data_IF_965308967194
#
_entry.id   IF_965308967194
#
_cell.length_a   1.000
_cell.length_b   1.000
_cell.length_c   1.000
_cell.angle_alpha   90.00
_cell.angle_beta   90.00
_cell.angle_gamma   90.00
#
_symmetry.space_group_name_H-M   'P 1'
#
loop_
_entity.id
_entity.type
_entity.pdbx_description
1 polymer ?
#
# COMPACT_ATOMS: atom_id res chain seq x y z
N UNK A 1 19.23 -17.89 77.30
CA UNK A 1 18.47 -18.69 75.51
C UNK A 1 16.74 -17.96 75.06
N UNK A 2 16.37 -16.86 75.70
CA UNK A 2 15.30 -16.51 75.32
C UNK A 2 15.61 -15.24 74.10
N UNK A 3 16.70 -14.44 74.49
CA UNK A 3 17.21 -13.57 73.78
C UNK A 3 17.92 -13.90 72.20
N UNK A 4 17.82 -14.74 71.73
CA UNK A 4 18.48 -15.18 70.79
C UNK A 4 17.22 -16.16 69.76
N UNK A 5 16.01 -16.93 70.93
CA UNK A 5 14.85 -17.10 70.25
C UNK A 5 14.06 -16.03 69.50
N UNK A 6 13.65 -14.64 70.31
CA UNK A 6 13.32 -13.42 69.94
C UNK A 6 13.72 -12.98 68.40
N UNK A 7 15.47 -13.16 68.41
CA UNK A 7 15.65 -12.62 66.71
C UNK A 7 15.80 -13.27 66.17
N UNK A 8 15.01 -14.35 66.09
CA UNK A 8 15.19 -15.71 64.95
C UNK A 8 13.98 -15.54 64.73
N UNK A 9 12.85 -15.14 65.50
CA UNK A 9 11.62 -15.05 65.54
C UNK A 9 11.12 -13.75 64.61
N UNK A 10 11.95 -12.70 65.09
CA UNK A 10 11.78 -11.56 64.32
C UNK A 10 12.24 -11.36 62.59
N UNK A 11 13.49 -12.06 63.08
CA UNK A 11 13.91 -12.14 61.43
C UNK A 11 13.04 -12.80 60.45
N UNK A 12 12.59 -14.11 61.16
CA UNK A 12 11.44 -14.88 60.50
C UNK A 12 9.99 -13.94 59.61
N UNK A 13 9.48 -13.65 60.24
CA UNK A 13 8.86 -12.02 60.41
C UNK A 13 9.03 -11.23 59.85
N UNK A 14 10.33 -10.74 59.42
CA UNK A 14 10.55 -9.43 58.01
C UNK A 14 10.31 -10.24 57.43
N UNK A 15 11.07 -11.60 56.87
CA UNK A 15 11.27 -12.46 55.98
C UNK A 15 9.80 -12.88 54.85
N UNK A 16 8.92 -13.37 55.92
CA UNK A 16 7.40 -13.18 55.63
C UNK A 16 6.95 -12.08 55.26
N UNK A 17 6.65 -11.18 55.69
CA UNK A 17 6.69 -9.59 55.23
C UNK A 17 7.15 -9.16 54.24
N UNK A 18 8.49 -9.42 54.16
CA UNK A 18 9.02 -9.21 52.57
C UNK A 18 8.65 -10.42 51.29
N UNK A 19 8.40 -11.45 51.72
CA UNK A 19 7.68 -12.30 51.00
C UNK A 19 6.17 -11.68 50.32
N UNK A 20 5.74 -11.74 51.54
CA UNK A 20 4.18 -11.47 51.23
C UNK A 20 3.71 -10.00 50.90
N UNK A 21 4.79 -9.05 51.00
CA UNK A 21 5.09 -7.89 50.16
C UNK A 21 5.39 -7.88 48.98
N UNK A 22 6.36 -9.10 48.34
CA UNK A 22 6.79 -9.12 47.03
C UNK A 22 5.06 -9.70 46.05
N UNK A 23 4.52 -10.71 47.02
CA UNK A 23 3.38 -11.63 46.35
C UNK A 23 2.58 -10.22 46.23
N UNK A 24 2.06 -9.58 47.69
CA UNK A 24 1.09 -7.77 47.48
C UNK A 24 1.71 -7.19 46.07
N UNK A 25 2.90 -6.93 45.81
CA UNK A 25 3.35 -5.64 44.97
C UNK A 25 3.30 -6.75 43.56
N UNK A 26 2.84 -7.74 43.29
CA UNK A 26 3.37 -9.02 42.24
C UNK A 26 4.45 -8.72 41.87
N UNK A 27 5.42 -8.57 42.55
CA UNK A 27 6.90 -8.36 41.65
C UNK A 27 7.60 -9.71 41.30
N UNK A 28 6.91 -10.16 40.02
CA UNK A 28 7.41 -11.04 38.64
C UNK A 28 8.94 -10.79 38.70
N UNK A 29 9.74 -11.97 39.21
CA UNK A 29 11.46 -11.95 38.04
C UNK A 29 11.16 -11.42 36.84
N UNK A 30 12.31 -11.30 36.34
CA UNK A 30 12.34 -11.05 34.64
C UNK A 30 12.09 -12.08 34.11
N UNK A 31 12.93 -13.41 34.64
CA UNK A 31 12.83 -14.84 34.47
C UNK A 31 10.88 -15.43 33.85
N UNK A 32 10.66 -15.10 35.01
CA UNK A 32 9.02 -15.35 34.73
C UNK A 32 7.92 -14.58 34.01
N UNK A 33 8.27 -13.47 33.55
CA UNK A 33 7.73 -12.25 32.68
C UNK A 33 8.23 -12.53 31.57
N UNK A 34 9.00 -13.15 31.20
CA UNK A 34 9.75 -13.76 29.84
C UNK A 34 8.82 -15.08 29.81
N UNK A 35 8.90 -15.92 30.37
CA UNK A 35 8.37 -17.12 30.53
C UNK A 35 6.46 -17.19 30.40
N UNK A 36 5.47 -16.18 30.87
CA UNK A 36 4.46 -15.76 30.19
C UNK A 36 4.34 -14.94 29.05
N UNK A 37 5.21 -14.03 28.29
CA UNK A 37 5.29 -14.11 27.49
C UNK A 37 5.50 -14.97 26.45
N UNK A 38 6.69 -15.85 26.21
CA UNK A 38 6.32 -17.04 25.43
C UNK A 38 5.35 -17.80 25.54
N UNK A 39 4.66 -18.24 25.94
CA UNK A 39 3.45 -18.77 26.49
C UNK A 39 2.52 -18.07 25.98
N UNK A 40 1.96 -16.60 25.95
CA UNK A 40 1.28 -15.86 25.07
C UNK A 40 2.16 -15.78 23.46
N UNK A 41 3.00 -15.45 23.03
CA UNK A 41 3.92 -15.95 21.82
C UNK A 41 3.01 -16.90 21.17
N UNK A 42 3.51 -17.71 21.69
CA UNK A 42 3.03 -19.36 21.40
C UNK A 42 1.51 -19.43 20.78
N UNK A 43 0.65 -19.06 21.87
CA UNK A 43 -0.59 -19.16 21.73
C UNK A 43 -1.01 -18.11 20.26
N UNK A 44 -0.35 -17.12 20.42
CA UNK A 44 -0.55 -15.98 19.19
C UNK A 44 -0.48 -16.58 17.93
N UNK A 45 0.67 -17.29 18.05
CA UNK A 45 1.39 -18.19 16.75
C UNK A 45 0.61 -19.29 16.73
N UNK A 46 -0.05 -20.03 17.12
CA UNK A 46 -1.00 -21.36 16.97
C UNK A 46 -2.13 -20.65 16.58
N UNK A 47 -2.59 -19.71 16.87
CA UNK A 47 -4.00 -18.93 15.93
C UNK A 47 -3.70 -18.23 14.92
N UNK A 48 -2.83 -17.98 14.30
CA UNK A 48 -2.41 -17.88 12.97
C UNK A 48 -2.65 -19.13 11.83
N UNK A 49 -2.42 -20.45 12.53
CA UNK A 49 -3.12 -21.75 11.58
C UNK A 49 -4.24 -22.09 11.99
N UNK A 50 -5.23 -21.65 12.78
CA UNK A 50 -6.12 -21.72 13.11
C UNK A 50 -6.85 -21.71 11.66
N UNK A 51 -7.99 -22.86 11.38
CA UNK A 51 -8.97 -22.39 10.33
C UNK A 51 -9.81 -21.54 10.27
N UNK A 52 -10.31 -20.64 11.21
CA UNK A 52 -11.11 -20.00 11.31
C UNK A 52 -10.51 -18.34 11.09
N UNK A 53 -10.90 -17.63 9.92
CA UNK A 53 -10.37 -16.35 9.24
C UNK A 53 -10.62 -15.32 10.60
N UNK A 54 -11.32 -14.95 11.61
CA UNK A 54 -11.51 -14.04 12.29
C UNK A 54 -10.50 -14.18 13.77
N UNK A 55 -9.87 -15.69 14.23
CA UNK A 55 -8.89 -15.92 14.76
C UNK A 55 -7.69 -15.60 13.83
N UNK A 56 -7.06 -15.75 13.56
CA UNK A 56 -6.35 -15.25 12.18
C UNK A 56 -5.73 -14.25 12.52
N UNK A 57 -7.02 -13.25 11.77
CA UNK A 57 -6.98 -11.88 11.97
C UNK A 57 -6.69 -11.37 13.49
N UNK A 58 -7.14 -11.63 14.40
CA UNK A 58 -6.60 -11.28 15.77
C UNK A 58 -5.46 -11.73 16.13
N UNK A 59 -4.85 -12.95 15.95
CA UNK A 59 -3.47 -13.43 16.12
C UNK A 59 -2.61 -12.42 15.05
N UNK A 60 -2.98 -12.21 14.05
CA UNK A 60 -1.79 -11.38 13.28
C UNK A 60 -1.49 -9.67 13.89
N UNK A 61 -3.24 -9.09 14.39
CA UNK A 61 -2.91 -7.74 15.01
C UNK A 61 -2.01 -8.25 16.05
N UNK A 62 -2.25 -9.05 17.10
CA UNK A 62 -1.43 -9.11 18.50
C UNK A 62 -0.36 -9.46 18.12
N UNK A 63 0.64 -10.00 16.96
CA UNK A 63 1.91 -9.94 16.80
C UNK A 63 2.49 -8.44 17.37
N UNK A 64 2.31 -7.20 16.70
CA UNK A 64 2.73 -6.12 16.22
C UNK A 64 2.89 -5.97 18.05
N UNK A 65 1.94 -6.67 18.68
CA UNK A 65 2.06 -6.21 20.79
C UNK A 65 3.72 -6.32 20.80
N UNK A 66 4.32 -7.37 20.02
CA UNK A 66 5.59 -8.09 20.52
C UNK A 66 6.98 -7.00 19.56
N UNK A 67 6.26 -5.98 19.38
CA UNK A 67 7.21 -4.93 18.82
C UNK A 67 7.07 -3.21 19.31
N UNK A 68 6.11 -3.55 20.70
CA UNK A 68 6.20 -2.04 21.31
C UNK A 68 6.46 -2.81 22.83
N UNK A 69 7.67 -1.83 23.40
CA UNK A 69 8.35 -1.91 24.44
C UNK A 69 7.13 -1.43 25.33
N UNK A 70 6.17 -1.23 25.37
CA UNK A 70 5.21 -0.46 26.25
C UNK A 70 3.81 -1.68 26.67
N UNK A 71 4.23 -2.60 25.29
CA UNK A 71 3.03 -3.53 25.53
C UNK A 71 3.56 -4.39 26.73
N UNK A 72 2.18 -5.19 27.19
CA UNK A 72 2.68 -6.85 27.79
C UNK A 72 3.34 -7.32 27.73
N UNK A 73 3.70 -7.53 26.27
CA UNK A 73 4.65 -8.57 25.43
C UNK A 73 6.01 -8.33 25.03
N UNK A 74 6.55 -6.54 25.03
CA UNK A 74 7.36 -5.66 25.29
C UNK A 74 8.15 -5.87 26.67
N UNK A 75 7.51 -6.24 27.54
CA UNK A 75 8.57 -6.12 29.00
C UNK A 75 9.21 -6.81 28.66
N UNK A 76 10.45 -6.32 29.65
CA UNK A 76 11.91 -6.95 29.69
C UNK A 76 12.44 -6.99 28.26
N UNK A 77 12.30 -5.74 27.18
CA UNK A 77 13.55 -5.08 26.46
C UNK A 77 12.95 -6.06 25.20
N UNK A 78 11.64 -6.22 25.08
CA UNK A 78 10.85 -6.99 23.61
C UNK A 78 11.71 -8.42 23.31
N UNK A 79 11.44 -9.39 24.29
CA UNK A 79 12.10 -10.55 24.04
C UNK A 79 11.86 -11.16 23.08
N UNK A 80 10.82 -11.20 22.14
CA UNK A 80 9.90 -11.90 20.95
C UNK A 80 10.15 -11.18 19.37
N UNK A 81 10.27 -10.00 19.66
CA UNK A 81 10.52 -8.96 18.57
C UNK A 81 11.15 -9.83 17.21
N UNK A 82 12.39 -10.32 17.40
CA UNK A 82 13.11 -11.13 16.45
C UNK A 82 12.02 -12.03 15.79
N UNK A 83 11.81 -13.38 16.89
CA UNK A 83 11.02 -14.16 16.09
C UNK A 83 9.81 -13.75 16.05
N UNK A 84 8.90 -12.80 16.82
CA UNK A 84 7.59 -12.54 16.02
C UNK A 84 7.99 -11.91 14.68
N UNK A 85 9.06 -11.15 13.89
CA UNK A 85 9.53 -10.75 12.55
C UNK A 85 9.66 -12.12 11.63
N UNK A 86 10.30 -12.98 12.34
CA UNK A 86 10.63 -14.51 11.53
C UNK A 86 9.09 -15.22 11.16
N UNK A 87 8.19 -15.15 11.99
CA UNK A 87 6.99 -15.86 11.65
C UNK A 87 6.33 -15.15 10.83
N UNK A 88 6.34 -13.88 11.05
CA UNK A 88 5.24 -13.11 10.20
C UNK A 88 5.93 -13.17 8.75
N UNK A 89 7.18 -13.35 8.62
CA UNK A 89 7.57 -13.48 7.14
C UNK A 89 7.65 -14.68 6.73
N UNK A 90 7.44 -15.66 7.43
CA UNK A 90 7.50 -17.28 7.21
C UNK A 90 5.77 -17.16 6.69
N UNK A 91 4.69 -17.08 7.20
CA UNK A 91 3.46 -16.84 7.04
C UNK A 91 3.05 -16.26 5.84
N UNK A 92 3.91 -14.53 5.34
CA UNK A 92 3.77 -14.01 4.50
C UNK A 92 4.71 -14.73 3.15
N UNK A 93 5.23 -15.45 3.35
CA UNK A 93 5.62 -16.59 2.01
C UNK A 93 4.34 -17.24 1.31
N UNK A 94 3.80 -17.74 2.05
CA UNK A 94 2.42 -18.13 1.70
C UNK A 94 1.15 -17.88 1.78
N UNK A 95 0.94 -16.98 2.44
CA UNK A 95 -0.49 -15.97 2.52
C UNK A 95 -0.58 -15.27 0.86
N UNK A 96 -1.78 -15.63 0.96
CA UNK A 96 -2.37 -15.15 -0.50
C UNK A 96 -2.85 -13.15 -0.05
N UNK A 97 -2.49 -12.65 -0.84
CA UNK A 97 -3.02 -11.60 -1.04
C UNK A 97 -4.77 -11.10 -0.15
N UNK A 98 -4.75 -10.48 1.49
CA UNK A 98 -5.64 -10.77 1.67
C UNK A 98 -5.92 -9.75 3.08
N UNK A 99 -6.71 -9.60 3.70
CA UNK A 99 -6.61 -9.23 5.10
C UNK A 99 -5.73 -9.50 6.03
N UNK A 100 -5.41 -10.58 6.15
CA UNK A 100 -4.20 -11.63 7.20
C UNK A 100 -2.87 -11.36 6.66
N UNK A 101 -2.79 -11.03 5.40
CA UNK A 101 -1.48 -10.70 4.47
C UNK A 101 -1.51 -9.16 5.04
N UNK A 102 -2.12 -8.17 4.70
CA UNK A 102 -2.40 -6.71 4.96
C UNK A 102 -1.77 -6.73 6.45
N UNK A 103 -2.27 -7.08 7.22
CA UNK A 103 -2.37 -6.96 8.63
C UNK A 103 -1.09 -7.36 8.87
N UNK A 104 -0.35 -8.38 8.78
CA UNK A 104 0.82 -9.04 9.29
C UNK A 104 1.84 -8.19 8.42
N UNK A 105 2.17 -7.52 7.01
CA UNK A 105 2.93 -6.77 6.39
C UNK A 105 2.92 -5.25 6.87
N UNK A 106 1.61 -4.98 6.87
CA UNK A 106 1.83 -3.50 8.14
C UNK A 106 2.55 -3.62 9.49
N UNK A 107 2.25 -4.81 10.20
CA UNK A 107 2.42 -4.94 11.57
C UNK A 107 4.56 -4.63 11.82
N UNK A 108 5.08 -5.50 10.54
CA UNK A 108 6.13 -5.35 10.30
C UNK A 108 6.83 -3.77 10.43
N UNK A 109 5.99 -2.78 10.12
CA UNK A 109 6.09 -1.55 10.71
C UNK A 109 6.63 -0.93 11.66
N UNK A 110 6.13 -1.77 12.27
CA UNK A 110 6.02 -1.55 14.26
C UNK A 110 7.43 -1.63 14.38
N UNK A 111 8.32 -3.16 14.09
CA UNK A 111 9.16 -3.54 14.28
C UNK A 111 10.47 -3.04 14.92
N UNK A 112 11.48 -2.91 15.59
CA UNK A 112 12.50 -1.79 16.05
C UNK A 112 13.31 -1.75 15.38
N UNK A 113 13.58 -3.00 14.70
CA UNK A 113 14.77 -2.94 13.01
C UNK A 113 14.25 -4.37 12.46
N UNK A 114 14.70 -3.88 10.95
CA UNK A 114 14.44 -4.56 10.19
C UNK A 114 15.78 -5.59 9.63
N UNK A 115 16.73 -4.62 10.08
CA UNK A 115 18.27 -4.73 9.43
C UNK A 115 18.32 -6.31 9.62
N UNK A 116 18.75 -6.07 8.44
CA UNK A 116 19.53 -7.77 8.09
C UNK A 116 18.05 -9.41 8.04
N UNK A 117 17.06 -8.54 8.31
CA UNK A 117 15.40 -9.56 7.72
C UNK A 117 15.96 -10.67 6.94
N UNK A 118 15.29 -11.90 7.23
CA UNK A 118 14.78 -12.62 5.94
C UNK A 118 13.72 -12.40 5.65
N UNK A 119 13.49 -11.79 5.15
CA UNK A 119 11.60 -11.42 4.12
C UNK A 119 11.84 -11.97 2.91
N UNK A 120 12.70 -12.47 1.96
CA UNK A 120 12.75 -13.61 0.97
C UNK A 120 11.67 -14.05 0.27
N UNK A 121 10.93 -13.87 -0.84
CA UNK A 121 9.56 -14.17 -1.10
C UNK A 121 8.21 -14.19 -0.33
N UNK A 122 8.13 -13.20 0.56
CA UNK A 122 7.23 -12.36 1.25
C UNK A 122 6.23 -11.65 0.51
N UNK A 123 5.29 -12.16 0.67
CA UNK A 123 4.26 -10.80 0.28
C UNK A 123 4.23 -9.77 0.95
N UNK A 124 4.43 -8.65 0.64
CA UNK A 124 4.58 -7.21 1.21
C UNK A 124 3.30 -6.36 0.11
N UNK A 125 2.62 -6.93 -0.39
CA UNK A 125 1.56 -6.30 -1.23
C UNK A 125 1.38 -5.24 -0.42
N UNK A 126 1.25 -4.00 -0.82
CA UNK A 126 0.52 -2.75 -0.33
C UNK A 126 0.70 -2.09 0.90
N UNK A 127 1.90 -2.59 1.71
CA UNK A 127 2.41 -2.42 2.94
C UNK A 127 2.76 -0.91 2.75
N UNK A 128 2.87 -0.37 3.83
CA UNK A 128 2.91 1.38 4.55
C UNK A 128 4.33 1.51 5.43
N UNK A 129 5.46 1.45 5.22
CA UNK A 129 6.79 1.35 5.77
C UNK A 129 7.55 2.78 5.66
N UNK A 130 6.65 3.60 5.28
CA UNK A 130 7.64 5.07 4.73
C UNK A 130 7.78 6.15 6.32
N UNK A 131 7.08 5.47 7.17
CA UNK A 131 7.61 6.29 8.42
C UNK A 131 7.45 4.69 9.63
N UNK A 132 8.42 4.20 10.39
CA UNK A 132 8.75 3.59 11.24
C UNK A 132 7.25 3.98 12.06
N UNK A 133 6.70 3.13 13.11
CA UNK A 133 5.25 3.64 14.27
C UNK A 133 6.06 4.52 15.44
N UNK A 134 7.22 4.66 15.21
CA UNK A 134 8.31 5.31 16.32
C UNK A 134 8.42 7.04 15.71
N UNK A 135 8.04 7.25 14.65
CA UNK A 135 8.18 8.43 13.96
C UNK A 135 9.85 8.46 12.83
N UNK A 136 10.25 7.27 13.30
CA UNK A 136 11.82 7.32 12.21
C UNK A 136 11.70 6.57 11.11
N UNK A 137 12.69 6.49 9.98
CA UNK A 137 12.97 5.44 9.01
C UNK A 137 12.98 4.12 9.99
N UNK A 138 12.29 3.35 9.09
CA UNK A 138 12.32 2.26 9.51
C UNK A 138 13.96 1.66 8.40
N UNK A 139 14.08 0.54 9.42
CA UNK A 139 15.88 0.34 8.61
C UNK A 139 15.80 -1.35 8.35
N UNK A 140 15.62 -1.07 7.04
CA UNK A 140 15.64 -2.91 6.57
C UNK A 140 17.25 -3.23 5.75
N UNK A 141 18.39 -2.01 5.97
CA UNK A 141 19.78 -2.46 5.88
C UNK A 141 20.06 -3.68 5.86
N UNK A 142 20.53 -4.02 5.04
CA UNK A 142 21.01 -5.54 4.69
C UNK A 142 19.99 -7.03 4.62
N UNK A 143 18.64 -6.64 4.97
CA UNK A 143 17.31 -7.46 4.91
C UNK A 143 17.50 -7.85 3.27
N UNK A 144 16.80 -9.01 3.04
CA UNK A 144 16.87 -9.81 2.12
C UNK A 144 15.42 -10.49 1.85
N UNK A 145 15.06 -9.18 0.81
CA UNK A 145 13.78 -9.28 -0.09
C UNK A 145 13.84 -9.89 -1.32
N UNK A 146 14.54 -11.15 -1.48
CA UNK A 146 15.12 -11.79 -2.85
C UNK A 146 13.32 -12.39 -2.87
N UNK A 147 13.43 -12.58 -4.40
CA UNK A 147 11.94 -12.78 -4.55
C UNK A 147 10.90 -12.14 -4.24
N UNK A 148 11.09 -11.33 -3.24
CA UNK A 148 9.40 -10.95 -2.55
C UNK A 148 8.64 -10.06 -3.62
N UNK A 149 7.14 -9.88 -3.20
CA UNK A 149 6.22 -8.99 -4.12
C UNK A 149 6.11 -7.88 -2.76
N UNK A 150 7.10 -6.65 -3.36
CA UNK A 150 6.22 -5.47 -2.99
C UNK A 150 5.53 -4.45 -3.68
N UNK A 151 4.45 -5.17 -4.67
CA UNK A 151 3.57 -4.38 -5.66
C UNK A 151 2.34 -3.26 -4.88
N UNK A 152 2.66 -2.10 -5.08
CA UNK A 152 2.08 -1.21 -4.35
C UNK A 152 2.64 -0.81 -3.06
N UNK A 153 3.66 -1.21 -2.45
CA UNK A 153 4.40 -0.90 -1.08
C UNK A 153 4.66 0.55 -1.23
N UNK A 154 5.07 0.81 -0.01
CA UNK A 154 5.39 2.45 0.15
C UNK A 154 6.22 2.43 1.30
N UNK A 155 8.20 2.42 0.73
CA UNK A 155 8.94 2.45 1.64
C UNK A 155 9.66 3.73 1.61
N UNK A 156 8.17 4.80 1.40
CA UNK A 156 8.82 6.42 1.69
C UNK A 156 10.21 6.88 2.72
N UNK A 157 11.32 6.54 2.44
CA UNK A 157 12.39 7.40 3.63
C UNK A 157 13.15 6.27 4.10
N UNK A 158 12.83 4.89 3.74
CA UNK A 158 13.62 4.15 4.87
C UNK A 158 14.86 3.82 4.41
N UNK A 159 15.46 3.51 5.55
CA UNK A 159 16.91 2.86 5.05
C UNK A 159 17.06 1.55 4.42
N UNK A 160 17.39 1.51 3.76
CA UNK A 160 17.91 -0.02 2.74
C UNK A 160 19.00 0.09 1.73
N UNK A 161 19.79 0.47 3.12
CA UNK A 161 21.46 0.35 2.74
C UNK A 161 21.90 -1.35 2.73
N UNK A 162 22.58 -1.79 1.14
CA UNK A 162 23.07 -2.81 0.64
C UNK A 162 21.46 -3.97 1.20
N UNK A 163 20.62 -3.49 1.08
CA UNK A 163 19.33 -4.69 0.88
C UNK A 163 19.34 -5.43 -0.45
N UNK A 164 18.83 -5.95 -0.58
CA UNK A 164 18.47 -7.37 -1.38
C UNK A 164 17.66 -7.34 -1.95
N UNK A 165 16.93 -6.33 -3.38
CA UNK A 165 15.59 -6.85 -4.16
C UNK A 165 15.33 -7.79 -5.25
N UNK A 166 17.01 -8.71 -5.65
CA UNK A 166 17.14 -9.26 -6.40
C UNK A 166 15.23 -10.04 -6.81
N UNK A 167 15.37 -10.21 -7.65
CA UNK A 167 13.89 -10.69 -8.49
C UNK A 167 12.78 -10.30 -7.94
N UNK A 168 12.94 -9.02 -7.02
CA UNK A 168 11.57 -8.89 -6.25
C UNK A 168 10.68 -7.81 -7.55
N UNK A 169 9.10 -7.75 -7.10
CA UNK A 169 8.49 -6.96 -7.53
C UNK A 169 8.36 -5.71 -6.76
N UNK A 170 8.76 -4.86 -7.58
CA UNK A 170 8.38 -3.66 -6.54
C UNK A 170 7.36 -2.84 -7.81
N UNK A 171 6.69 -3.43 -8.33
CA UNK A 171 5.53 -2.57 -9.07
C UNK A 171 4.71 -2.02 -8.44
N UNK A 172 4.65 0.04 -8.70
CA UNK A 172 4.23 0.61 -7.85
C UNK A 172 4.61 0.99 -6.74
N UNK A 173 5.69 0.36 -6.56
CA UNK A 173 6.10 1.10 -5.11
C UNK A 173 6.96 2.36 -5.32
N UNK A 174 6.99 2.64 -3.74
CA UNK A 174 7.20 4.05 -3.29
C UNK A 174 8.58 4.23 -2.90
N UNK A 175 9.52 4.20 -3.47
CA UNK A 175 11.04 4.16 -2.22
C UNK A 175 11.42 5.97 -2.12
N UNK A 176 10.53 6.86 -2.65
CA UNK A 176 11.01 8.49 -2.05
C UNK A 176 11.83 8.61 -1.00
N UNK A 177 12.61 9.56 -1.11
CA UNK A 177 13.46 9.93 -0.35
C UNK A 177 14.28 8.51 0.43
N UNK A 178 13.81 7.26 0.22
CA UNK A 178 15.02 6.47 0.56
C UNK A 178 16.33 6.51 0.85
N UNK A 179 17.04 5.46 1.12
CA UNK A 179 18.31 4.92 1.07
C UNK A 179 18.74 3.88 0.55
N UNK A 180 18.65 3.40 -0.58
CA UNK A 180 18.86 2.50 -1.24
C UNK A 180 20.48 2.80 -1.53
N UNK A 181 21.11 3.17 -1.21
CA UNK A 181 22.86 2.74 -1.70
C UNK A 181 23.15 1.66 -1.41
N UNK A 182 24.13 0.92 -2.39
CA UNK A 182 24.55 -0.63 -2.29
C UNK A 182 23.20 -1.57 -2.38
N UNK A 183 22.11 -1.12 -2.56
CA UNK A 183 21.04 -2.24 -2.87
C UNK A 183 21.33 -3.24 -3.90
N UNK A 184 20.61 -4.28 -4.19
CA UNK A 184 20.83 -4.88 -5.18
C UNK A 184 19.16 -5.29 -6.16
N UNK A 185 18.80 -4.54 -7.09
CA UNK A 185 17.71 -4.69 -7.68
C UNK A 185 17.84 -5.61 -8.89
N UNK A 186 18.65 -6.48 -9.16
CA UNK A 186 19.11 -7.32 -10.08
C UNK A 186 18.14 -7.91 -10.55
N UNK A 187 17.39 -8.03 -11.92
CA UNK A 187 16.29 -9.15 -12.71
C UNK A 187 15.08 -8.65 -11.56
N UNK A 188 14.56 -7.05 -10.51
CA UNK A 188 13.72 -6.58 -10.25
C UNK A 188 12.67 -6.20 -11.23
N UNK A 189 11.18 -6.29 -10.89
CA UNK A 189 10.32 -5.53 -11.98
C UNK A 189 10.81 -4.21 -11.08
N UNK A 190 10.56 -3.23 -11.69
CA UNK A 190 10.20 -1.33 -11.68
C UNK A 190 9.33 -1.04 -12.30
N UNK A 191 8.63 -1.43 -12.73
CA UNK A 191 6.94 -1.20 -13.31
C UNK A 191 6.24 0.12 -12.57
N UNK A 192 6.40 1.45 -12.83
CA UNK A 192 5.80 2.60 -12.30
C UNK A 192 6.14 2.62 -10.68
N UNK A 193 7.73 2.30 -10.52
CA UNK A 193 8.50 2.53 -9.49
C UNK A 193 8.23 4.32 -9.23
N UNK A 194 8.12 4.50 -7.88
CA UNK A 194 8.77 6.22 -7.85
C UNK A 194 10.10 5.82 -6.39
N UNK A 195 10.41 6.96 -7.49
CA UNK A 195 12.50 6.94 -6.80
C UNK A 195 12.65 8.40 -6.79
N UNK A 196 11.76 9.55 -6.36
CA UNK A 196 11.77 10.80 -6.10
C UNK A 196 12.92 11.13 -4.65
N UNK A 197 14.26 11.64 -4.78
CA UNK A 197 15.44 11.87 -4.12
C UNK A 197 15.49 10.55 -3.50
N UNK A 198 15.48 9.63 -3.96
CA UNK A 198 16.02 8.19 -3.21
C UNK A 198 17.51 7.74 -4.00
N UNK A 199 18.35 7.86 -2.54
CA UNK A 199 20.05 7.43 -3.07
C UNK A 199 19.56 6.01 -3.59
N UNK A 200 20.64 6.23 -4.49
CA UNK A 200 20.74 5.02 -5.46
C UNK A 200 22.95 4.30 -5.71
N UNK A 201 23.40 5.22 -5.14
CA UNK A 201 24.75 5.09 -5.67
C UNK A 201 25.54 3.83 -5.06
N UNK A 202 25.77 3.36 -5.71
CA UNK A 202 26.56 2.23 -5.97
C UNK A 202 25.27 0.51 -6.10
N UNK A 203 24.06 1.19 -6.49
CA UNK A 203 22.95 0.44 -6.40
C UNK A 203 22.99 -0.68 -7.82
N UNK A 204 22.72 -1.70 -7.88
CA UNK A 204 22.79 -3.05 -9.15
C UNK A 204 21.64 -2.84 -9.77
N UNK A 205 21.35 -2.72 -10.90
CA UNK A 205 19.82 -2.80 -11.76
C UNK A 205 20.22 -3.91 -13.02
N UNK A 206 21.21 -5.10 -12.89
CA UNK A 206 21.60 -5.95 -13.72
C UNK A 206 20.01 -6.68 -14.05
N UNK A 207 19.87 -7.20 -15.80
CA UNK A 207 18.23 -7.14 -16.21
C UNK A 207 17.31 -7.03 -15.26
N UNK A 208 17.41 -6.04 -14.88
CA UNK A 208 16.50 -5.09 -13.97
C UNK A 208 14.79 -5.13 -15.11
N UNK A 209 14.09 -5.54 -15.18
CA UNK A 209 12.69 -4.88 -15.92
C UNK A 209 11.73 -3.52 -15.76
N UNK A 210 11.55 -3.17 -17.04
CA UNK A 210 10.63 -1.70 -16.54
C UNK A 210 11.17 -0.74 -16.10
N UNK A 211 12.83 0.02 -16.08
CA UNK A 211 13.38 1.45 -15.67
C UNK A 211 13.03 2.30 -16.01
N UNK A 212 12.80 3.20 -15.01
CA UNK A 212 12.58 4.66 -15.76
C UNK A 212 13.84 5.09 -16.42
N UNK A 213 13.23 5.55 -17.59
CA UNK A 213 14.17 5.90 -18.46
C UNK A 213 15.20 7.20 -18.13
N UNK A 214 14.85 7.98 -16.82
CA UNK A 214 15.79 9.07 -16.08
C UNK A 214 17.24 7.83 -15.80
N UNK A 215 16.82 6.62 -14.84
CA UNK A 215 17.37 5.67 -14.69
C UNK A 215 18.55 5.25 -15.38
N UNK A 216 17.48 4.63 -16.73
CA UNK A 216 18.82 4.21 -17.36
C UNK A 216 19.81 5.13 -17.70
N UNK A 217 19.70 6.14 -18.05
CA UNK A 217 20.93 7.09 -18.15
C UNK A 217 21.95 7.26 -17.53
N UNK A 218 21.36 6.94 -16.13
CA UNK A 218 22.87 6.93 -15.22
C UNK A 218 23.33 5.52 -14.94
N UNK A 219 23.28 4.66 -15.32
CA UNK A 219 23.99 3.18 -15.31
C UNK A 219 24.93 3.40 -15.76
N UNK A 220 25.85 2.27 -15.53
CA UNK A 220 27.48 2.15 -16.42
C UNK A 220 27.18 0.95 -17.12
N UNK A 221 28.36 0.58 -17.67
CA UNK A 221 28.00 -0.79 -18.34
C UNK A 221 27.65 -2.04 -18.04
N UNK A 222 28.26 -2.49 -16.74
CA UNK A 222 27.35 -3.16 -16.08
C UNK A 222 25.92 -3.08 -15.08
N UNK A 223 25.59 -2.36 -14.96
CA UNK A 223 24.11 -1.85 -14.68
C UNK A 223 24.15 -1.37 -13.18
N UNK A 224 25.24 -0.87 -12.61
CA UNK A 224 25.86 -0.18 -11.44
C UNK A 224 25.03 1.50 -11.61
N UNK A 225 24.50 2.02 -10.93
CA UNK A 225 24.17 3.33 -11.05
C UNK A 225 24.98 4.29 -10.05
N UNK A 226 25.65 5.01 -11.13
CA UNK A 226 26.90 6.22 -10.87
C UNK A 226 26.37 7.44 -10.67
N UNK A 227 25.30 7.82 -10.82
CA UNK A 227 25.00 9.51 -10.25
C UNK A 227 25.19 9.53 -8.96
N UNK A 228 25.22 11.17 -8.82
CA UNK A 228 25.35 11.46 -7.10
C UNK A 228 23.98 11.10 -6.56
N UNK A 229 22.81 12.07 -7.23
CA UNK A 229 21.79 11.63 -6.65
C UNK A 229 20.43 11.43 -7.87
N UNK A 230 19.43 10.16 -7.89
CA UNK A 230 18.66 10.35 -8.42
C UNK A 230 17.78 11.23 -8.28
N UNK A 231 17.89 12.65 -9.03
CA UNK A 231 17.06 13.58 -9.34
C UNK A 231 15.72 13.17 -9.04
N UNK A 232 14.67 14.09 -8.70
CA UNK A 232 13.66 14.01 -8.76
C UNK A 232 13.22 14.06 -10.48
N UNK A 233 12.24 12.42 -10.57
CA UNK A 233 11.66 12.20 -11.71
C UNK A 233 10.68 13.65 -12.17
N UNK A 234 10.93 14.71 -12.75
CA UNK A 234 10.14 15.45 -12.74
C UNK A 234 8.59 14.58 -12.78
N UNK A 235 7.87 14.75 -12.18
CA UNK A 235 5.56 14.54 -12.43
C UNK A 235 5.89 14.77 -13.73
N UNK A 236 5.59 13.50 -14.66
CA UNK A 236 6.21 13.54 -16.02
C UNK A 236 5.75 15.14 -16.64
N UNK A 237 6.49 15.85 -17.02
CA UNK A 237 6.81 17.07 -17.96
C UNK A 237 5.25 17.09 -18.47
N UNK A 238 4.60 18.19 -17.80
CA UNK A 238 2.89 18.15 -18.35
C UNK A 238 3.28 18.88 -20.09
N UNK A 239 2.72 17.77 -20.84
CA UNK A 239 3.29 17.28 -22.05
C UNK A 239 3.45 18.89 -22.79
N UNK A 240 4.26 19.68 -23.09
CA UNK A 240 4.49 21.38 -23.04
C UNK A 240 3.79 22.11 -21.82
N UNK A 241 4.61 23.25 -21.61
CA UNK A 241 3.52 24.03 -21.09
C UNK A 241 2.38 24.50 -21.68
N UNK A 242 1.38 24.37 -22.02
CA UNK A 242 -0.07 24.60 -22.24
C UNK A 242 -0.91 23.30 -22.50
N UNK A 243 -0.32 22.31 -22.37
CA UNK A 243 -1.40 20.87 -22.63
C UNK A 243 -2.81 20.56 -21.84
N UNK A 244 -3.86 20.21 -22.22
CA UNK A 244 -4.94 20.02 -21.26
C UNK A 244 -4.22 18.54 -20.64
N UNK A 245 -4.74 18.06 -19.60
CA UNK A 245 -4.64 17.39 -18.40
C UNK A 245 -6.19 16.48 -18.44
N UNK A 246 -6.05 15.57 -18.08
CA UNK A 246 -7.45 14.53 -17.98
C UNK A 246 -6.74 13.93 -16.78
N UNK A 247 -7.71 13.96 -15.57
CA UNK A 247 -7.77 13.26 -14.60
C UNK A 247 -8.07 11.89 -14.89
N UNK A 248 -7.52 10.37 -14.91
CA UNK A 248 -7.96 9.05 -15.03
C UNK A 248 -8.01 8.44 -13.82
N UNK A 249 -9.42 8.45 -13.15
CA UNK A 249 -9.72 7.53 -11.83
C UNK A 249 -10.00 6.02 -12.45
N UNK A 250 -9.01 5.16 -11.75
CA UNK A 250 -8.86 3.66 -11.84
C UNK A 250 -8.17 3.02 -10.89
N UNK A 251 -8.69 1.95 -10.73
CA UNK A 251 -8.62 0.89 -10.04
C UNK A 251 -7.00 0.98 -9.47
N UNK A 252 -6.43 0.28 -8.46
CA UNK A 252 -4.90 0.29 -8.66
C UNK A 252 -4.38 -1.42 -8.10
N UNK A 253 -5.22 -2.17 -8.24
CA UNK A 253 -5.41 -3.30 -8.56
C UNK A 253 -6.53 -3.80 -9.42
N UNK A 254 -6.28 -4.53 -11.07
CA UNK A 254 -6.85 -4.60 -11.96
C UNK A 254 -6.35 -6.09 -12.27
N UNK A 255 -7.37 -6.42 -12.98
CA UNK A 255 -7.29 -7.92 -13.61
C UNK A 255 -6.42 -7.68 -15.27
N UNK A 256 -5.90 -8.67 -15.64
CA UNK A 256 -4.90 -8.40 -16.95
C UNK A 256 -5.58 -7.64 -17.93
N UNK A 257 -6.56 -7.93 -18.41
CA UNK A 257 -8.00 -7.75 -19.36
C UNK A 257 -7.84 -5.80 -19.00
N UNK A 258 -8.43 -5.47 -17.77
CA UNK A 258 -8.53 -4.12 -17.41
C UNK A 258 -7.42 -3.47 -17.55
N UNK A 259 -6.15 -3.57 -17.25
CA UNK A 259 -4.68 -3.43 -17.13
C UNK A 259 -4.61 -2.90 -18.64
N UNK A 260 -4.78 -3.88 -19.86
CA UNK A 260 -5.07 -3.64 -21.14
C UNK A 260 -5.66 -2.08 -21.07
N UNK A 261 -7.27 -2.28 -20.80
CA UNK A 261 -8.15 -1.31 -21.49
C UNK A 261 -7.41 -0.38 -20.55
N UNK A 262 -6.61 0.00 -19.26
CA UNK A 262 -6.10 1.26 -18.84
C UNK A 262 -5.21 1.69 -19.61
N UNK A 263 -4.27 1.01 -20.17
CA UNK A 263 -3.06 1.30 -21.04
C UNK A 263 -3.28 1.78 -22.25
N UNK A 264 -4.76 1.03 -22.68
CA UNK A 264 -4.95 2.06 -24.20
C UNK A 264 -5.95 3.63 -23.72
N UNK A 265 -6.43 3.42 -22.56
CA UNK A 265 -6.82 5.08 -21.93
C UNK A 265 -5.81 5.68 -22.12
N UNK A 266 -4.76 5.21 -21.53
CA UNK A 266 -3.97 6.51 -20.56
C UNK A 266 -2.68 6.62 -22.77
N UNK A 267 -2.51 5.84 -23.07
CA UNK A 267 -2.31 5.56 -24.99
C UNK A 267 -3.44 6.84 -25.07
N UNK A 268 -4.57 6.91 -25.29
CA UNK A 268 -5.56 7.26 -26.05
C UNK A 268 -5.20 8.94 -25.70
N UNK A 269 -5.15 9.39 -24.56
CA UNK A 269 -5.01 10.48 -23.29
C UNK A 269 -3.75 11.05 -24.23
N UNK A 270 -2.51 10.47 -23.96
CA UNK A 270 -1.23 10.64 -24.76
C UNK A 270 -1.31 11.13 -26.03
N UNK A 271 -1.77 10.28 -26.98
CA UNK A 271 -1.50 10.34 -28.48
C UNK A 271 -2.40 11.62 -28.50
N UNK A 272 -3.73 12.32 -28.21
CA UNK A 272 -4.37 13.41 -28.24
C UNK A 272 -3.52 14.53 -27.69
N UNK A 273 -2.71 14.39 -27.34
CA UNK A 273 -1.70 15.65 -27.04
C UNK A 273 -2.06 16.05 -25.58
N UNK A 274 -2.88 15.14 -25.23
CA UNK A 274 -3.62 15.72 -23.41
C UNK A 274 -1.86 14.81 -22.44
N UNK A 275 -2.20 14.87 -21.15
CA UNK A 275 -1.29 14.72 -19.99
C UNK A 275 -2.04 14.06 -19.03
N UNK A 276 -2.49 12.68 -19.00
CA UNK A 276 -2.74 11.99 -18.18
C UNK A 276 -2.34 11.85 -17.17
N UNK A 277 -3.58 12.17 -15.69
CA UNK A 277 -3.32 12.41 -14.11
C UNK A 277 -3.82 11.52 -14.01
N UNK A 278 -3.01 10.46 -13.05
CA UNK A 278 -3.71 9.58 -11.96
C UNK A 278 -3.36 10.02 -10.75
N UNK A 279 -3.95 9.06 -9.72
CA UNK A 279 -3.87 9.71 -8.48
C UNK A 279 -4.14 8.15 -7.80
N UNK A 280 -2.68 7.71 -7.42
CA UNK A 280 -2.64 6.36 -6.55
C UNK A 280 -2.56 6.13 -5.51
N UNK A 281 -3.05 5.60 -4.54
CA UNK A 281 -3.36 5.39 -2.96
C UNK A 281 -1.46 5.62 -2.27
N UNK A 282 -0.75 5.38 -2.56
CA UNK A 282 0.44 5.85 -1.98
C UNK A 282 0.77 7.35 -2.50
N UNK A 283 -0.44 7.95 -3.04
CA UNK A 283 -0.31 9.47 -3.02
C UNK A 283 -1.23 9.99 -2.02
N UNK A 284 -2.22 9.23 -1.24
CA UNK A 284 -3.21 9.96 -0.40
C UNK A 284 -2.66 10.43 0.58
N UNK A 285 -2.80 11.74 0.67
CA UNK A 285 -2.42 12.44 2.03
C UNK A 285 -2.92 11.59 3.24
N UNK A 286 -2.58 10.88 3.96
CA UNK A 286 -3.67 9.85 5.39
C UNK A 286 -4.28 10.98 6.20
N UNK A 287 -4.15 12.07 5.98
CA UNK A 287 -4.73 13.14 7.07
C UNK A 287 -5.71 13.50 6.42
N UNK A 288 -5.99 13.40 5.12
CA UNK A 288 -7.48 13.94 4.17
C UNK A 288 -7.31 13.72 2.41
N UNK A 289 -7.63 12.51 2.19
CA UNK A 289 -7.47 11.66 1.50
C UNK A 289 -8.55 12.38 0.72
N UNK A 290 -9.43 12.51 0.36
CA UNK A 290 -10.43 13.27 -0.36
C UNK A 290 -9.96 14.86 -0.88
N UNK A 291 -9.03 15.84 -0.16
CA UNK A 291 -9.09 17.16 -0.37
C UNK A 291 -7.37 17.17 -1.12
N UNK A 292 -6.89 15.89 -1.26
CA UNK A 292 -5.55 15.81 -2.35
C UNK A 292 -6.46 15.41 -4.06
N UNK A 293 -7.63 14.16 -3.71
CA UNK A 293 -7.83 14.30 -4.87
C UNK A 293 -9.09 15.17 -5.39
N UNK A 294 -9.85 16.16 -4.51
CA UNK A 294 -10.25 16.98 -5.68
C UNK A 294 -9.66 18.50 -5.95
N UNK A 295 -8.12 18.59 -5.49
CA UNK A 295 -7.38 19.36 -5.84
C UNK A 295 -7.07 18.71 -7.37
N UNK A 296 -6.48 17.51 -7.46
CA UNK A 296 -5.91 16.97 -8.53
C UNK A 296 -7.01 17.41 -9.92
N UNK A 297 -8.09 17.17 -9.43
CA UNK A 297 -9.23 16.83 -10.03
C UNK A 297 -9.71 18.22 -10.30
N UNK A 298 -9.65 19.43 -9.91
CA UNK A 298 -9.66 20.64 -9.99
C UNK A 298 -8.82 21.26 -10.92
N UNK A 299 -7.63 20.54 -11.35
CA UNK A 299 -6.61 21.63 -11.86
C UNK A 299 -6.03 20.47 -13.35
N UNK A 300 -6.95 19.38 -13.36
CA UNK A 300 -7.15 18.70 -14.84
C UNK A 300 -8.59 19.41 -15.84
N UNK A 301 -9.05 19.14 -16.78
CA UNK A 301 -9.88 19.94 -17.72
C UNK A 301 -10.77 19.06 -18.04
N UNK A 302 -10.37 17.61 -18.10
CA UNK A 302 -11.37 17.15 -17.97
C UNK A 302 -11.24 15.68 -16.93
N UNK A 303 -12.57 14.77 -17.06
CA UNK A 303 -11.92 13.68 -16.18
C UNK A 303 -12.46 12.49 -16.95
N UNK A 304 -11.43 11.03 -16.59
CA UNK A 304 -11.82 9.83 -17.48
C UNK A 304 -12.10 8.73 -15.98
N UNK A 305 -13.27 8.33 -15.83
CA UNK A 305 -13.39 7.33 -14.93
C UNK A 305 -14.13 5.93 -15.95
N UNK A 306 -12.67 4.78 -15.39
CA UNK A 306 -12.60 3.67 -15.52
C UNK A 306 -12.86 2.23 -14.10
N UNK A 307 -14.31 2.43 -14.52
CA UNK A 307 -15.16 1.04 -14.20
C UNK A 307 -14.54 -0.01 -13.81
N UNK A 308 -14.23 -0.50 -14.12
CA UNK A 308 -14.19 -2.08 -14.36
C UNK A 308 -14.69 -3.06 -12.87
N UNK A 309 -15.16 -4.33 -12.62
CA UNK A 309 -15.86 -4.85 -11.38
C UNK A 309 -14.89 -5.01 -10.72
N UNK A 310 -15.32 -4.82 -9.42
CA UNK A 310 -14.22 -4.56 -8.26
C UNK A 310 -14.92 -4.98 -7.07
N UNK A 311 -16.48 -4.70 -6.68
CA UNK A 311 -16.94 -5.52 -5.79
C UNK A 311 -18.29 -6.34 -6.36
N UNK A 312 -17.72 -7.23 -5.97
CA UNK A 312 -19.32 -8.18 -6.03
C UNK A 312 -20.08 -8.64 -4.86
N UNK A 313 -21.20 -7.94 -5.00
CA UNK A 313 -22.48 -7.98 -4.35
C UNK A 313 -23.50 -9.25 -4.55
N UNK A 314 -23.05 -10.21 -3.35
CA UNK A 314 -24.07 -11.57 -3.37
C UNK A 314 -25.26 -11.10 -2.59
N UNK A 315 -25.83 -10.78 -1.20
CA UNK A 315 -26.94 -10.35 -0.98
C UNK A 315 -26.48 -8.78 -0.18
N UNK A 316 -26.90 -7.60 -0.70
CA UNK A 316 -27.06 -6.82 -0.03
C UNK A 316 -28.60 -5.92 -0.17
N UNK A 317 -28.31 -4.25 0.95
CA UNK A 317 -29.00 -3.56 0.44
C UNK A 317 -28.77 -2.39 0.47
N UNK A 318 -29.26 -1.64 -0.88
CA UNK A 318 -28.88 -0.03 -1.55
C UNK A 318 -30.46 0.79 -1.25
N UNK A 319 -29.76 1.83 -1.02
CA UNK A 319 -30.69 2.96 -0.52
C UNK A 319 -30.32 4.49 -1.51
N UNK A 320 -30.49 4.87 -2.62
CA UNK A 320 -30.01 6.31 -3.08
C UNK A 320 -30.41 7.36 -2.19
N UNK A 321 -31.11 7.14 -1.15
CA UNK A 321 -31.12 8.40 -0.37
C UNK A 321 -32.32 8.11 1.35
N UNK A 322 -32.96 8.98 1.69
CA UNK A 322 -33.76 8.36 2.82
C UNK A 322 -35.19 7.75 2.10
N UNK A 323 -35.00 6.51 1.53
CA UNK A 323 -35.53 5.45 0.84
C UNK A 323 -35.85 4.40 1.07
N UNK A 324 -36.41 3.30 1.04
CA UNK A 324 -36.50 2.30 1.31
C UNK A 324 -35.82 1.34 0.88
N UNK A 325 -34.61 0.82 1.37
CA UNK A 325 -33.64 -0.24 1.04
C UNK A 325 -34.09 -1.17 0.29
N UNK A 326 -33.35 -1.09 -1.05
CA UNK A 326 -33.84 -2.35 -2.20
C UNK A 326 -33.02 -3.37 -2.22
N UNK A 327 -33.63 -4.48 -2.13
CA UNK A 327 -32.48 -5.95 -2.08
C UNK A 327 -31.86 -5.80 -3.96
N UNK A 328 -30.32 -5.82 -3.39
CA UNK A 328 -29.40 -6.43 -4.39
C UNK A 328 -28.83 -7.66 -4.88
N UNK A 329 -29.47 -8.37 -5.41
CA UNK A 329 -28.37 -9.77 -5.23
C UNK A 329 -27.62 -10.15 -6.84
N UNK A 330 -26.26 -11.22 -6.42
CA UNK A 330 -25.34 -11.16 -7.60
C UNK A 330 -24.91 -10.19 -8.28
N UNK A 331 -25.00 -8.71 -7.84
CA UNK A 331 -24.42 -7.35 -8.58
C UNK A 331 -23.44 -7.43 -8.56
N UNK A 332 -22.28 -6.38 -9.52
CA UNK A 332 -21.34 -5.97 -9.31
C UNK A 332 -21.15 -4.97 -9.78
N UNK A 333 -20.09 -4.30 -8.53
CA UNK A 333 -20.56 -2.79 -9.07
C UNK A 333 -18.63 -2.36 -8.98
N UNK A 334 -17.96 -0.95 -9.53
CA UNK A 334 -17.23 -0.03 -9.37
C UNK A 334 -16.39 -0.04 -8.28
N UNK A 335 -15.13 0.24 -7.85
CA UNK A 335 -14.82 0.72 -6.71
C UNK A 335 -15.64 2.17 -6.14
N UNK A 336 -16.31 2.11 -5.03
CA UNK A 336 -16.99 3.30 -4.07
C UNK A 336 -15.65 4.62 -4.59
N UNK A 337 -14.50 4.36 -4.78
CA UNK A 337 -13.94 5.60 -5.09
C UNK A 337 -13.91 6.04 -6.42
N UNK A 338 -13.89 5.40 -7.63
CA UNK A 338 -14.42 5.89 -8.93
C UNK A 338 -15.57 6.15 -8.85
N UNK A 339 -16.51 5.84 -8.06
CA UNK A 339 -17.84 7.08 -7.81
C UNK A 339 -17.83 8.03 -7.13
N UNK A 340 -16.83 8.38 -6.61
CA UNK A 340 -16.49 9.30 -5.55
C UNK A 340 -15.80 10.53 -6.33
N UNK A 341 -14.79 10.19 -7.07
CA UNK A 341 -13.89 10.98 -8.01
C UNK A 341 -15.37 11.25 -9.51
N UNK A 342 -15.79 10.60 -9.99
CA UNK A 342 -16.88 10.55 -10.45
C UNK A 342 -17.79 11.86 -10.30
N UNK A 343 -18.55 11.51 -8.85
CA UNK A 343 -19.41 12.53 -8.38
C UNK A 343 -18.85 13.86 -8.21
N UNK A 344 -17.45 14.42 -7.95
CA UNK A 344 -16.63 15.07 -7.60
C UNK A 344 -16.33 15.50 -9.22
N UNK A 345 -16.37 15.01 -10.18
CA UNK A 345 -15.96 15.58 -11.67
C UNK A 345 -17.64 16.44 -12.11
N UNK A 346 -18.89 15.52 -11.77
CA UNK A 346 -19.75 16.20 -12.12
C UNK A 346 -20.39 17.04 -10.82
N UNK A 347 -20.02 17.27 -10.24
CA UNK A 347 -20.03 18.90 -9.08
C UNK A 347 -19.33 19.93 -9.51
N UNK A 348 -18.22 19.53 -10.46
CA UNK A 348 -17.18 20.75 -10.56
C UNK A 348 -18.03 21.02 -12.14
N UNK A 349 -18.62 20.26 -12.97
CA UNK A 349 -19.00 20.31 -14.12
C UNK A 349 -17.83 20.24 -15.16
N UNK A 350 -17.27 19.14 -15.21
CA UNK A 350 -15.53 19.19 -15.69
C UNK A 350 -16.21 18.02 -16.66
N UNK A 351 -15.97 17.81 -18.10
CA UNK A 351 -16.14 16.91 -18.66
C UNK A 351 -15.70 15.43 -18.56
N UNK A 352 -16.81 14.85 -18.28
CA UNK A 352 -16.74 13.31 -17.67
C UNK A 352 -16.59 12.04 -18.84
N UNK A 353 -15.82 11.41 -19.13
CA UNK A 353 -16.11 10.14 -20.27
C UNK A 353 -16.03 8.83 -18.91
N UNK A 354 -17.24 8.14 -18.85
CA UNK A 354 -16.98 6.95 -18.40
C UNK A 354 -17.08 5.87 -19.11
N UNK A 355 -15.85 4.97 -18.74
CA UNK A 355 -15.24 3.61 -19.73
C UNK A 355 -15.87 2.76 -18.71
N UNK A 356 -16.93 1.49 -18.56
CA UNK A 356 -17.19 0.75 -18.12
C UNK A 356 -17.26 -1.01 -18.20
N UNK A 357 -16.95 -1.57 -17.64
CA UNK A 357 -17.25 -2.76 -18.03
C UNK A 357 -17.74 -4.01 -17.16
N UNK A 358 -19.22 -3.80 -17.31
CA UNK A 358 -20.18 -5.25 -16.92
C UNK A 358 -20.52 -4.30 -15.44
N UNK A 359 -19.76 -3.58 -14.70
CA UNK A 359 -19.87 -3.21 -13.58
C UNK A 359 -21.06 -1.82 -13.69
N UNK A 360 -22.18 -2.36 -13.02
CA UNK A 360 -23.12 -1.14 -12.66
C UNK A 360 -23.12 -0.42 -11.56
N UNK A 361 -24.52 0.67 -11.37
CA UNK A 361 -24.34 1.45 -10.10
C UNK A 361 -23.58 2.86 -10.14
N UNK A 362 -24.13 3.56 -9.42
CA UNK A 362 -23.82 5.25 -9.25
C UNK A 362 -23.65 6.16 -10.23
N UNK A 363 -22.72 6.59 -10.39
CA UNK A 363 -22.11 7.38 -11.65
C UNK A 363 -22.50 7.07 -12.85
N UNK A 364 -21.85 5.82 -12.90
CA UNK A 364 -22.28 5.01 -14.27
C UNK A 364 -23.52 4.53 -15.10
N UNK A 365 -24.19 4.79 -13.89
CA UNK A 365 -25.87 4.04 -14.73
C UNK A 365 -26.62 5.68 -14.79
N UNK A 366 -26.12 7.01 -14.31
CA UNK A 366 -26.75 8.24 -14.41
C UNK A 366 -27.06 8.32 -15.82
N UNK A 367 -29.09 8.85 -16.16
CA UNK A 367 -29.32 8.88 -17.55
C UNK A 367 -28.49 9.72 -17.94
N UNK A 368 -28.74 9.84 -19.07
CA UNK A 368 -27.91 10.74 -19.81
C UNK A 368 -28.32 12.54 -20.22
N UNK A 369 -29.03 12.84 -19.00
CA UNK A 369 -29.12 14.48 -18.67
C UNK A 369 -28.14 15.13 -18.22
N UNK A 370 -26.62 14.45 -18.21
CA UNK A 370 -25.55 15.51 -18.63
C UNK A 370 -24.84 15.74 -19.73
N UNK A 371 -25.09 16.54 -20.62
CA UNK A 371 -24.43 17.36 -21.94
C UNK A 371 -23.04 16.72 -21.80
N UNK A 372 -22.49 17.02 -20.91
CA UNK A 372 -20.94 16.88 -20.61
C UNK A 372 -20.76 15.28 -20.45
N UNK A 373 -21.25 14.30 -20.10
CA UNK A 373 -20.70 13.27 -19.85
C UNK A 373 -21.07 12.08 -21.27
N UNK A 374 -20.14 11.02 -20.97
CA UNK A 374 -20.38 10.43 -22.22
C UNK A 374 -19.88 9.11 -21.96
N UNK A 375 -20.22 7.94 -22.61
CA UNK A 375 -20.11 6.49 -22.00
C UNK A 375 -19.44 5.71 -23.11
N UNK A 376 -18.86 4.89 -22.61
CA UNK A 376 -18.06 3.60 -23.09
C UNK A 376 -18.36 2.58 -22.89
N UNK A 377 -18.82 1.26 -23.42
CA UNK A 377 -19.26 0.03 -22.56
C UNK A 377 -18.14 -0.76 -23.34
N UNK A 378 -17.29 -1.48 -23.20
CA UNK A 378 -16.34 -2.31 -23.13
C UNK A 378 -16.70 -3.70 -23.10
N UNK A 379 -18.21 -3.83 -22.91
CA UNK A 379 -19.00 -5.24 -22.64
C UNK A 379 -18.77 -6.41 -23.97
N UNK A 380 -18.02 -6.35 -24.73
CA UNK A 380 -17.92 -7.06 -26.27
C UNK A 380 -16.26 -7.03 -26.47
N UNK A 381 -15.82 -7.82 -26.75
CA UNK A 381 -14.00 -8.46 -27.21
C UNK A 381 -13.70 -7.64 -28.11
N UNK A 382 -14.52 -6.87 -29.17
CA UNK A 382 -13.97 -6.28 -30.17
C UNK A 382 -13.84 -4.43 -29.46
N UNK A 383 -14.18 -4.08 -28.59
CA UNK A 383 -13.98 -2.66 -28.35
C UNK A 383 -13.02 -2.13 -27.80
N UNK A 384 -12.00 -2.97 -26.98
CA UNK A 384 -10.87 -2.88 -26.23
C UNK A 384 -9.82 -2.42 -27.75
N UNK A 385 -9.40 -2.67 -28.46
CA UNK A 385 -8.54 -2.53 -29.70
C UNK A 385 -9.25 -1.35 -30.51
N UNK A 386 -10.53 -0.40 -29.80
CA UNK A 386 -10.61 0.63 -30.57
C UNK A 386 -10.78 2.17 -29.08
N UNK A 387 -10.49 1.18 -28.39
CA UNK A 387 -10.48 2.42 -26.88
C UNK A 387 -9.79 3.73 -27.21
N UNK A 388 -8.44 3.18 -27.19
CA UNK A 388 -7.61 4.63 -27.51
C UNK A 388 -8.43 5.33 -28.82
N UNK A 389 -8.36 5.19 -29.71
CA UNK A 389 -9.27 5.74 -30.89
C UNK A 389 -10.66 6.74 -30.20
N UNK A 390 -11.26 5.77 -29.62
CA UNK A 390 -12.45 6.54 -28.84
C UNK A 390 -12.49 7.73 -27.80
N UNK A 391 -11.12 7.49 -26.85
CA UNK A 391 -10.53 8.46 -26.30
C UNK A 391 -10.00 9.55 -26.95
N UNK A 392 -9.04 9.46 -27.90
CA UNK A 392 -8.77 10.44 -29.24
C UNK A 392 -10.10 11.22 -29.52
N UNK A 393 -11.10 10.86 -29.74
CA UNK A 393 -12.07 11.64 -30.79
C UNK A 393 -12.58 12.65 -29.21
N UNK A 394 -12.73 11.73 -28.17
CA UNK A 394 -13.18 12.60 -26.99
C UNK A 394 -12.58 13.26 -26.90
N UNK A 395 -11.08 13.38 -26.86
CA UNK A 395 -10.34 14.57 -26.17
C UNK A 395 -10.66 15.94 -27.61
N UNK A 396 -10.65 15.27 -28.73
CA UNK A 396 -10.57 16.46 -29.92
C UNK A 396 -11.66 16.90 -29.44
N UNK A 397 -13.20 16.49 -29.37
CA UNK A 397 -14.46 16.91 -28.94
C UNK A 397 -14.53 18.17 -28.37
N UNK A 398 -13.74 18.00 -27.00
CA UNK A 398 -13.40 19.04 -25.98
C UNK A 398 -12.85 19.98 -26.81
N UNK A 399 -11.66 20.02 -27.38
CA UNK A 399 -10.73 20.85 -28.09
C UNK A 399 -11.05 21.91 -28.74
N UNK A 400 -12.83 21.00 -29.58
CA UNK A 400 -13.00 22.17 -30.58
C UNK A 400 -14.36 23.15 -30.14
N UNK A 401 -15.25 22.31 -28.97
CA UNK A 401 -16.10 23.11 -27.82
C UNK A 401 -15.39 24.16 -27.61
N UNK A 402 -14.07 24.63 -27.44
CA UNK A 402 -13.66 25.28 -26.61
C UNK A 402 -12.74 26.72 -27.22
N UNK A 403 -12.77 26.40 -28.74
CA UNK A 403 -12.55 27.61 -29.42
C UNK A 403 -13.16 28.10 -30.01
N UNK A 404 -15.04 27.85 -29.63
CA UNK A 404 -16.12 28.45 -30.13
C UNK A 404 -16.62 29.91 -29.42
N UNK A 405 -16.33 29.65 -28.10
CA UNK A 405 -16.28 30.40 -26.69
C UNK A 405 -15.78 31.82 -26.74
N UNK A 406 -14.64 31.97 -27.35
CA UNK A 406 -14.00 33.09 -27.64
C UNK A 406 -13.93 34.14 -28.70
#
# INVERSE_FOLDING_TARGET
MDAWVNLAAAGLAVLTGLLGLTQYLNFKSKRQRQAEVGEAFARVVSGLAAGAEVERLSSAALLRRFFDAKSEFGQAGLPYAGDATKVIAAVLRTEATGNVQKILADSLASAPSLRSADLQRANLQGCYWGKGSNGQPLDLSEADLYGADLTGASLRGALMFKTTFREANLARCVLDGADCREANFDLANLREVRLNGTRLRGATFRGAMNLPPGLVSQLDADGVFVGEEFDRVPAPSPVGAGARRAFVSAPSVLAEMDQIALEQIMHGVTKAGWDPVRYLPFQYNHANPPAGVLGQIRDCDAVIVFGPPQVRIHVGSFAQSVGVPEEVRDQVTPSPWNQLEAGMAVGMDKPLLVVRRIAEGGVLDLESNFPTLRLIDLGLTGQLSKLSESVIRWCGEIDHSTNHTI
#
